data_IF_021588339515
#
_entry.id   IF_021588339515
#
_cell.length_a   1.000
_cell.length_b   1.000
_cell.length_c   1.000
_cell.angle_alpha   90.00
_cell.angle_beta   90.00
_cell.angle_gamma   90.00
#
_symmetry.space_group_name_H-M   'P 1'
#
loop_
_entity.id
_entity.type
_entity.pdbx_description
1 polymer ?
#
# COMPACT_ATOMS: atom_id res chain seq x y z
N UNK A 1 -12.90 -25.32 3.80
CA UNK A 1 -12.19 -25.25 5.39
C UNK A 1 -11.03 -25.33 5.33
N UNK A 2 -10.45 -24.86 6.80
CA UNK A 2 -9.21 -25.11 6.96
C UNK A 2 -9.08 -25.92 8.47
N UNK A 3 -8.35 -26.22 9.46
CA UNK A 3 -7.41 -26.77 10.61
C UNK A 3 -6.29 -26.11 10.53
N UNK A 4 -6.40 -25.28 12.15
CA UNK A 4 -4.92 -25.07 12.49
C UNK A 4 -4.64 -25.73 13.73
N UNK A 5 -3.28 -26.10 13.91
CA UNK A 5 -2.78 -27.28 14.67
C UNK A 5 -2.98 -26.50 16.43
N UNK A 6 -3.15 -26.79 17.64
CA UNK A 6 -2.98 -26.22 18.79
C UNK A 6 -1.71 -25.26 19.13
N UNK A 7 -0.41 -25.54 18.40
CA UNK A 7 0.41 -24.86 18.65
C UNK A 7 0.58 -23.48 17.33
N UNK A 8 -0.32 -23.59 16.43
CA UNK A 8 -0.45 -22.39 15.31
C UNK A 8 0.53 -22.86 14.05
N UNK A 9 1.31 -23.49 14.50
CA UNK A 9 2.62 -23.83 13.22
C UNK A 9 2.05 -24.59 12.08
N UNK A 10 0.75 -25.85 11.91
CA UNK A 10 0.27 -26.32 11.26
C UNK A 10 -1.12 -26.26 10.97
N UNK A 11 -1.14 -25.52 9.29
CA UNK A 11 -2.56 -25.14 8.21
C UNK A 11 -3.01 -26.44 7.75
N UNK A 12 -3.82 -27.30 7.96
CA UNK A 12 -4.61 -27.99 7.21
C UNK A 12 -5.58 -27.71 6.18
N UNK A 13 -5.72 -27.36 5.25
CA UNK A 13 -6.44 -27.03 4.03
C UNK A 13 -7.42 -27.97 3.27
N UNK A 14 -8.64 -28.05 3.30
CA UNK A 14 -9.41 -29.12 2.55
C UNK A 14 -9.63 -28.36 1.06
N UNK A 15 -9.53 -28.70 0.21
CA UNK A 15 -9.94 -28.24 -0.71
C UNK A 15 -11.25 -28.49 -1.18
N UNK A 16 -11.90 -27.66 -1.89
CA UNK A 16 -13.14 -27.96 -2.45
C UNK A 16 -12.83 -28.81 -4.22
N UNK A 17 -14.15 -30.01 -3.83
CA UNK A 17 -14.17 -30.97 -4.75
C UNK A 17 -14.18 -30.44 -6.27
N UNK A 18 -13.93 -30.65 -7.49
CA UNK A 18 -14.22 -30.00 -8.20
C UNK A 18 -14.48 -28.71 -8.88
N UNK A 19 -13.24 -28.47 -8.35
CA UNK A 19 -12.94 -27.05 -8.96
C UNK A 19 -12.21 -27.14 -10.42
N UNK A 20 -12.18 -26.42 -11.33
CA UNK A 20 -11.37 -26.68 -12.31
C UNK A 20 -10.85 -25.21 -12.92
N UNK A 21 -9.27 -25.34 -13.28
CA UNK A 21 -8.81 -24.20 -14.09
C UNK A 21 -9.73 -23.97 -15.32
N UNK A 22 -9.76 -22.92 -16.32
CA UNK A 22 -10.39 -22.38 -17.24
C UNK A 22 -9.64 -23.31 -18.39
N UNK A 23 -8.83 -24.10 -18.41
CA UNK A 23 -8.31 -25.07 -19.49
C UNK A 23 -9.01 -26.63 -19.05
N UNK A 24 -9.67 -26.49 -18.06
CA UNK A 24 -10.12 -27.87 -17.63
C UNK A 24 -9.49 -28.72 -16.79
N UNK A 25 -8.50 -28.30 -16.41
CA UNK A 25 -7.40 -29.35 -15.61
C UNK A 25 -8.30 -28.89 -14.24
N UNK A 26 -8.32 -30.19 -13.32
CA UNK A 26 -8.26 -29.88 -11.77
C UNK A 26 -7.68 -28.94 -11.06
N UNK A 27 -7.85 -28.50 -10.42
CA UNK A 27 -7.22 -27.12 -9.19
C UNK A 27 -7.79 -27.88 -8.10
N UNK A 28 -6.90 -29.07 -7.74
CA UNK A 28 -6.79 -29.64 -6.59
C UNK A 28 -5.84 -29.49 -5.43
N UNK A 29 -5.09 -30.45 -4.83
CA UNK A 29 -3.94 -29.98 -3.78
C UNK A 29 -2.95 -30.01 -4.17
N UNK A 30 -2.71 -31.16 -5.52
CA UNK A 30 -1.65 -30.96 -6.13
C UNK A 30 -1.14 -29.63 -7.21
N UNK A 31 -1.97 -29.18 -7.96
CA UNK A 31 -2.44 -28.44 -8.63
C UNK A 31 -2.18 -27.02 -7.60
N UNK A 32 -2.07 -26.83 -6.56
CA UNK A 32 -1.83 -26.21 -5.55
C UNK A 32 -0.19 -26.24 -4.95
N UNK A 33 0.03 -27.21 -4.46
CA UNK A 33 1.50 -27.99 -4.17
C UNK A 33 2.02 -27.13 -5.74
N UNK A 34 2.01 -27.56 -6.96
CA UNK A 34 2.68 -27.17 -7.79
C UNK A 34 2.98 -25.03 -7.98
N UNK A 35 2.18 -24.73 -7.22
CA UNK A 35 1.96 -23.49 -7.49
C UNK A 35 2.72 -22.98 -6.07
N UNK A 36 2.69 -23.45 -4.95
CA UNK A 36 3.80 -23.17 -3.77
C UNK A 36 5.02 -23.53 -3.80
N UNK A 37 5.31 -24.65 -4.65
CA UNK A 37 6.46 -25.10 -5.26
C UNK A 37 7.51 -24.32 -6.28
N UNK A 38 6.79 -23.58 -7.68
CA UNK A 38 6.93 -22.09 -8.04
C UNK A 38 7.08 -20.89 -7.42
N UNK A 39 6.43 -20.60 -6.21
CA UNK A 39 6.79 -19.41 -5.82
C UNK A 39 7.41 -19.73 -4.66
N UNK A 40 8.05 -20.79 -3.81
CA UNK A 40 9.36 -21.18 -2.93
C UNK A 40 10.50 -21.03 -3.61
N UNK A 41 10.72 -21.56 -4.88
CA UNK A 41 11.38 -21.40 -5.87
C UNK A 41 12.37 -19.93 -5.94
N UNK A 42 11.32 -19.23 -6.09
CA UNK A 42 11.21 -17.86 -6.25
C UNK A 42 11.01 -16.49 -4.97
N UNK A 43 11.64 -17.75 -3.82
CA UNK A 43 11.22 -17.54 -2.28
C UNK A 43 11.81 -16.05 -2.09
N UNK A 44 13.29 -15.29 -2.87
CA UNK A 44 13.51 -14.07 -1.78
C UNK A 44 12.84 -13.01 -2.50
N UNK A 45 11.99 -13.13 -3.64
CA UNK A 45 11.20 -12.39 -4.70
C UNK A 45 10.05 -11.61 -3.32
N UNK A 46 9.56 -12.71 -2.36
CA UNK A 46 8.59 -12.07 -1.66
C UNK A 46 9.05 -12.66 -0.26
N UNK A 47 10.18 -12.17 0.19
CA UNK A 47 10.69 -12.17 1.62
C UNK A 47 10.01 -10.38 2.26
N UNK A 48 9.00 -9.95 1.47
CA UNK A 48 8.48 -8.65 1.82
C UNK A 48 6.98 -9.39 2.50
N UNK A 49 6.68 -10.53 3.04
CA UNK A 49 5.36 -10.93 3.26
C UNK A 49 6.34 -12.00 4.17
N UNK A 50 6.05 -11.47 5.64
CA UNK A 50 6.85 -12.05 6.80
C UNK A 50 6.36 -13.71 6.78
N UNK A 51 5.17 -14.37 6.27
CA UNK A 51 4.60 -15.54 6.19
C UNK A 51 5.76 -16.75 5.40
N UNK A 52 6.47 -15.99 4.22
CA UNK A 52 7.36 -16.24 3.29
C UNK A 52 9.05 -16.53 4.24
N UNK A 53 9.36 -15.75 5.28
CA UNK A 53 10.25 -16.16 6.08
C UNK A 53 9.90 -17.23 7.28
N UNK A 54 8.91 -17.53 7.46
CA UNK A 54 8.59 -18.76 8.91
C UNK A 54 8.10 -19.44 7.77
N UNK A 55 7.75 -19.71 6.49
CA UNK A 55 7.66 -21.26 5.92
C UNK A 55 8.49 -21.99 6.38
N UNK A 56 8.26 -23.19 6.74
CA UNK A 56 9.23 -24.52 6.78
C UNK A 56 9.17 -24.92 5.41
N UNK A 57 7.64 -25.72 4.92
CA UNK A 57 7.33 -26.57 4.26
C UNK A 57 5.58 -26.56 3.64
N UNK A 58 5.74 -27.04 2.61
CA UNK A 58 4.28 -27.60 2.25
C UNK A 58 4.23 -28.58 1.68
N UNK A 59 3.07 -29.24 1.52
CA UNK A 59 2.73 -30.74 1.22
C UNK A 59 1.38 -31.13 0.58
N UNK A 60 1.00 -32.06 0.07
CA UNK A 60 -0.37 -32.69 -0.79
C UNK A 60 -0.52 -33.80 0.22
N UNK A 61 -1.06 -34.58 1.16
CA UNK A 61 -1.14 -35.74 1.02
C UNK A 61 -1.69 -36.36 0.34
N UNK A 62 -2.79 -36.11 0.09
CA UNK A 62 -3.96 -36.27 -0.62
C UNK A 62 -4.22 -35.60 -2.04
N UNK A 63 -5.54 -35.46 -3.02
CA UNK A 63 -6.01 -34.73 -3.83
C UNK A 63 -7.12 -33.31 -3.14
N UNK A 64 -7.27 -33.71 -1.82
CA UNK A 64 -8.31 -33.04 -1.37
C UNK A 64 -7.37 -31.91 -0.24
N UNK A 65 -6.19 -32.15 0.20
CA UNK A 65 -5.70 -32.16 1.41
C UNK A 65 -4.37 -31.24 1.34
N UNK A 66 -4.28 -29.91 1.59
CA UNK A 66 -2.95 -29.10 1.30
C UNK A 66 -2.41 -28.79 2.68
N UNK A 67 -1.25 -29.17 2.82
CA UNK A 67 -0.76 -28.39 4.68
C UNK A 67 0.25 -27.76 3.93
N UNK A 68 0.49 -26.62 5.10
CA UNK A 68 1.56 -25.64 5.39
C UNK A 68 2.08 -25.67 6.80
N UNK A 69 3.43 -25.41 6.77
CA UNK A 69 3.88 -25.54 7.92
C UNK A 69 5.15 -24.83 8.11
N UNK A 70 4.83 -23.93 9.61
CA UNK A 70 5.31 -22.74 9.94
C UNK A 70 6.15 -22.80 11.01
N UNK A 71 7.55 -22.45 11.38
CA UNK A 71 8.61 -22.07 12.05
C UNK A 71 8.11 -21.98 13.61
N UNK A 72 6.72 -21.04 13.70
CA UNK A 72 6.65 -20.66 14.48
C UNK A 72 4.74 -19.70 14.24
N UNK A 73 4.06 -19.62 15.49
CA UNK A 73 2.89 -19.24 14.98
C UNK A 73 2.59 -18.10 14.53
N UNK A 74 1.77 -17.81 13.00
CA UNK A 74 1.43 -16.49 12.21
C UNK A 74 0.51 -15.87 12.46
N UNK A 75 -0.37 -15.56 12.89
CA UNK A 75 -1.78 -14.68 13.23
C UNK A 75 -2.21 -14.40 11.29
N UNK A 76 -1.32 -13.78 10.93
CA UNK A 76 -1.72 -13.07 9.58
C UNK A 76 -1.85 -14.00 8.45
N UNK A 77 -1.60 -15.18 8.63
CA UNK A 77 -1.37 -16.39 7.73
C UNK A 77 -2.51 -16.48 6.72
N UNK A 78 -3.87 -16.41 6.91
CA UNK A 78 -4.65 -16.23 6.10
C UNK A 78 -5.18 -15.22 5.67
N UNK A 79 -4.83 -14.17 5.98
CA UNK A 79 -4.80 -12.94 5.51
C UNK A 79 -4.06 -12.77 4.28
N UNK A 80 -2.68 -13.15 4.20
CA UNK A 80 -1.65 -13.00 3.73
C UNK A 80 -1.73 -13.91 2.42
N UNK A 81 -2.29 -15.21 2.60
CA UNK A 81 -3.14 -16.14 1.65
C UNK A 81 -3.48 -15.25 0.43
N UNK A 82 -4.94 -14.67 0.63
CA UNK A 82 -5.96 -13.66 0.57
C UNK A 82 -5.17 -13.04 -0.75
N UNK A 83 -3.81 -12.19 -0.71
CA UNK A 83 -2.71 -12.21 -1.66
C UNK A 83 -3.01 -11.98 -2.93
N UNK A 84 -3.31 -11.39 -4.10
CA UNK A 84 -3.50 -11.64 -5.36
C UNK A 84 -2.12 -12.57 -5.53
N UNK A 85 -0.62 -11.70 -5.11
CA UNK A 85 0.55 -11.79 -5.43
C UNK A 85 1.56 -12.01 -4.17
N UNK A 86 2.10 -13.47 -3.77
CA UNK A 86 2.29 -14.47 -5.23
C UNK A 86 1.43 -15.47 -5.12
N UNK A 87 0.02 -15.39 -4.21
CA UNK A 87 -0.53 -16.13 -3.93
C UNK A 87 -2.20 -16.79 -5.30
N UNK A 88 -2.50 -16.27 -6.07
CA UNK A 88 -3.10 -16.62 -6.97
C UNK A 88 -2.36 -17.83 -7.67
N UNK A 89 -3.43 -18.56 -7.80
CA UNK A 89 -3.42 -19.99 -8.32
C UNK A 89 -3.52 -20.00 -9.87
N UNK A 90 -2.72 -20.59 -10.76
CA UNK A 90 -2.28 -20.43 -12.04
C UNK A 90 -2.52 -21.93 -12.58
N UNK A 91 -3.15 -22.81 -13.46
CA UNK A 91 -3.32 -23.78 -14.11
C UNK A 91 -1.71 -24.60 -14.32
N UNK A 92 -1.35 -25.53 -13.41
CA UNK A 92 0.30 -25.98 -13.90
C UNK A 92 0.62 -26.40 -15.01
N UNK A 93 -0.45 -26.16 -16.06
CA UNK A 93 -0.03 -26.06 -17.92
C UNK A 93 0.33 -24.50 -18.00
N UNK A 94 0.24 -23.42 -17.51
CA UNK A 94 0.73 -22.85 -17.55
C UNK A 94 2.13 -21.93 -17.48
N UNK A 95 2.69 -23.08 -15.84
CA UNK A 95 4.21 -23.18 -16.03
C UNK A 95 5.24 -23.81 -16.99
N UNK A 96 6.53 -22.73 -17.07
CA UNK A 96 7.73 -23.44 -18.00
C UNK A 96 8.15 -24.50 -17.03
N UNK A 97 8.35 -25.53 -17.62
CA UNK A 97 9.21 -26.70 -16.97
C UNK A 97 8.76 -26.82 -15.26
N UNK A 98 7.08 -26.24 -14.88
CA UNK A 98 6.83 -26.87 -13.46
C UNK A 98 7.23 -25.29 -12.86
N UNK A 99 8.18 -24.53 -13.15
CA UNK A 99 8.09 -23.04 -12.46
C UNK A 99 7.62 -21.87 -13.24
N UNK A 100 7.34 -20.53 -12.57
CA UNK A 100 7.19 -19.40 -12.96
C UNK A 100 8.26 -18.53 -13.51
N UNK A 101 9.52 -19.03 -12.88
CA UNK A 101 10.70 -18.02 -12.71
C UNK A 101 11.48 -17.38 -14.20
N UNK A 102 10.78 -18.41 -15.62
CA UNK A 102 11.34 -17.70 -16.64
C UNK A 102 9.70 -17.31 -17.49
N UNK A 103 8.60 -16.87 -16.40
CA UNK A 103 7.54 -16.67 -16.52
C UNK A 103 6.23 -17.59 -17.01
N UNK A 104 5.12 -17.18 -17.42
CA UNK A 104 4.10 -18.45 -17.80
C UNK A 104 3.47 -18.27 -19.41
N UNK A 105 2.95 -19.73 -20.01
CA UNK A 105 2.29 -19.84 -20.95
C UNK A 105 0.88 -19.75 -20.95
N UNK A 106 0.59 -18.20 -20.77
CA UNK A 106 -1.20 -18.10 -20.34
C UNK A 106 -1.30 -17.71 -18.66
N UNK A 107 -2.83 -17.18 -18.63
CA UNK A 107 -3.01 -16.58 -17.82
C UNK A 107 -4.62 -17.41 -17.47
N UNK A 108 -4.45 -18.90 -16.81
CA UNK A 108 -5.64 -19.61 -16.58
C UNK A 108 -5.92 -19.77 -15.14
N UNK A 109 -6.43 -19.47 -14.58
CA UNK A 109 -6.90 -19.65 -13.01
C UNK A 109 -8.56 -20.17 -12.97
N UNK A 110 -9.05 -20.15 -11.95
CA UNK A 110 -10.28 -20.50 -11.77
C UNK A 110 -11.37 -19.39 -11.40
N UNK A 111 -11.05 -18.33 -11.63
CA UNK A 111 -12.06 -17.26 -11.51
C UNK A 111 -13.09 -17.01 -12.38
N UNK A 112 -14.36 -16.43 -11.90
CA UNK A 112 -15.60 -16.19 -12.84
C UNK A 112 -15.36 -15.77 -14.12
N UNK A 113 -14.41 -15.16 -14.62
CA UNK A 113 -13.61 -14.59 -16.21
C UNK A 113 -12.64 -15.04 -16.49
N UNK A 114 -12.57 -15.19 -17.75
CA UNK A 114 -11.42 -15.83 -18.28
C UNK A 114 -10.50 -14.72 -18.76
N UNK A 115 -9.34 -14.49 -19.40
CA UNK A 115 -8.78 -13.37 -20.17
C UNK A 115 -9.05 -14.42 -21.60
N UNK A 116 -9.35 -13.64 -23.00
CA UNK A 116 -9.05 -14.23 -23.65
C UNK A 116 -8.55 -13.30 -25.50
N UNK A 117 -8.30 -12.16 -24.57
CA UNK A 117 -7.67 -11.32 -25.55
C UNK A 117 -7.27 -9.89 -24.85
N UNK A 118 -5.65 -9.63 -25.45
CA UNK A 118 -5.36 -8.50 -24.48
C UNK A 118 -3.88 -7.93 -25.62
N UNK A 119 -3.93 -6.52 -25.82
CA UNK A 119 -2.41 -5.68 -26.22
C UNK A 119 -2.58 -4.66 -25.33
N UNK A 120 -0.76 -4.97 -24.34
CA UNK A 120 -0.11 -4.48 -23.65
C UNK A 120 -0.67 -3.31 -24.34
N UNK A 121 -0.85 -2.26 -23.10
CA UNK A 121 -1.02 -0.80 -22.84
C UNK A 121 -2.19 0.04 -23.81
N UNK A 122 -2.78 -1.05 -24.11
CA UNK A 122 -4.31 -0.89 -25.05
C UNK A 122 -5.47 -0.85 -24.19
N UNK A 123 -5.78 -2.64 -24.18
CA UNK A 123 -6.74 -3.15 -23.76
C UNK A 123 -6.87 -4.56 -23.05
N UNK A 124 -7.47 -5.24 -22.62
CA UNK A 124 -7.91 -6.37 -21.78
C UNK A 124 -9.18 -7.24 -22.19
N UNK A 125 -9.46 -8.24 -22.94
CA UNK A 125 -10.99 -8.55 -22.77
C UNK A 125 -10.86 -10.06 -21.73
N UNK A 126 -12.58 -10.04 -21.17
CA UNK A 126 -12.62 -10.80 -20.35
C UNK A 126 -13.75 -11.36 -20.34
N UNK A 127 -14.04 -12.87 -21.24
CA UNK A 127 -15.12 -13.55 -20.91
C UNK A 127 -15.12 -13.90 -19.59
N UNK A 128 -16.86 -14.58 -19.55
CA UNK A 128 -17.65 -15.15 -18.84
C UNK A 128 -16.53 -16.45 -18.44
N UNK A 129 -16.33 -17.15 -17.44
CA UNK A 129 -15.57 -18.63 -17.02
C UNK A 129 -16.82 -19.87 -17.01
N UNK A 130 -17.00 -20.46 -18.41
CA UNK A 130 -18.74 -21.51 -18.40
C UNK A 130 -18.18 -22.86 -17.55
N UNK A 131 -16.73 -22.88 -16.89
CA UNK A 131 -16.53 -23.83 -15.85
C UNK A 131 -16.47 -23.17 -14.60
N UNK A 132 -16.81 -22.14 -14.53
CA UNK A 132 -16.63 -21.18 -12.92
C UNK A 132 -17.56 -22.10 -11.91
N UNK A 133 -16.94 -22.51 -10.63
CA UNK A 133 -17.12 -23.07 -9.53
C UNK A 133 -18.39 -22.59 -8.73
N UNK A 134 -18.89 -21.14 -8.68
CA UNK A 134 -19.46 -20.28 -8.12
C UNK A 134 -20.88 -20.29 -8.90
N UNK A 135 -21.43 -19.02 -8.36
CA UNK A 135 -22.80 -18.19 -8.93
C UNK A 135 -22.15 -17.57 -10.41
N UNK A 136 -22.60 -17.93 -11.42
CA UNK A 136 -22.26 -17.53 -12.84
C UNK A 136 -22.50 -15.65 -12.84
N UNK A 137 -21.20 -15.17 -12.90
CA UNK A 137 -21.60 -13.84 -13.30
C UNK A 137 -22.66 -13.01 -14.41
N UNK A 138 -23.63 -12.19 -13.95
CA UNK A 138 -25.12 -11.82 -14.78
C UNK A 138 -23.85 -11.11 -15.86
N UNK A 139 -22.56 -10.28 -16.14
CA UNK A 139 -21.98 -9.66 -17.08
C UNK A 139 -21.20 -11.03 -18.13
N UNK A 140 -21.28 -10.74 -19.35
CA UNK A 140 -20.88 -12.43 -19.99
C UNK A 140 -19.50 -11.72 -20.62
N UNK A 141 -19.46 -10.45 -20.54
CA UNK A 141 -17.63 -9.87 -21.29
C UNK A 141 -17.56 -8.85 -20.52
N UNK A 142 -16.48 -8.41 -19.93
CA UNK A 142 -15.97 -7.11 -20.02
C UNK A 142 -14.58 -6.53 -20.29
N UNK A 143 -14.43 -5.88 -21.41
CA UNK A 143 -13.66 -5.07 -21.93
C UNK A 143 -12.85 -3.50 -20.78
N UNK A 144 -11.35 -3.84 -20.42
CA UNK A 144 -10.88 -3.04 -19.70
C UNK A 144 -9.70 -2.00 -20.60
N UNK A 145 -10.18 -0.99 -20.87
CA UNK A 145 -9.12 0.02 -21.75
C UNK A 145 -8.53 0.32 -20.92
N UNK A 146 -6.94 0.82 -21.35
CA UNK A 146 -5.94 1.29 -20.82
C UNK A 146 -6.06 2.86 -21.19
N UNK A 147 -6.57 4.21 -20.45
CA UNK A 147 -6.88 5.33 -20.83
C UNK A 147 -5.77 5.93 -19.86
N UNK A 148 -4.32 6.35 -20.25
CA UNK A 148 -3.45 6.85 -18.93
C UNK A 148 -4.58 8.44 -18.29
N UNK A 149 -4.79 9.05 -19.26
CA UNK A 149 -4.98 10.68 -19.06
C UNK A 149 -6.60 10.80 -18.44
N UNK A 150 -6.52 11.22 -17.35
CA UNK A 150 -7.80 11.18 -16.30
C UNK A 150 -8.68 11.87 -16.90
N UNK A 151 -8.54 13.22 -17.69
CA UNK A 151 -9.47 13.67 -17.99
C UNK A 151 -10.06 13.30 -19.24
N UNK A 152 -9.13 12.65 -20.28
CA UNK A 152 -9.71 11.80 -21.79
C UNK A 152 -10.62 10.62 -20.78
N UNK A 153 -10.04 9.78 -19.77
CA UNK A 153 -11.11 8.74 -19.17
C UNK A 153 -12.21 9.45 -18.73
N UNK A 154 -12.59 10.39 -17.88
CA UNK A 154 -13.97 10.94 -17.65
C UNK A 154 -14.77 11.05 -19.09
N UNK A 155 -14.18 12.22 -20.04
CA UNK A 155 -14.66 12.23 -21.30
C UNK A 155 -15.45 11.00 -22.28
N UNK A 156 -14.25 9.86 -21.55
CA UNK A 156 -14.65 8.49 -22.31
C UNK A 156 -15.89 8.09 -21.59
N UNK A 157 -16.13 8.34 -20.17
CA UNK A 157 -17.13 7.82 -19.12
C UNK A 157 -18.26 8.50 -19.53
N UNK A 158 -18.36 10.05 -19.79
CA UNK A 158 -19.60 11.06 -20.36
C UNK A 158 -20.13 10.84 -21.31
N UNK A 159 -19.04 10.50 -22.40
CA UNK A 159 -19.77 10.17 -23.95
C UNK A 159 -20.28 8.79 -24.26
N UNK A 160 -20.53 7.54 -22.89
CA UNK A 160 -20.39 6.29 -23.02
C UNK A 160 -19.81 5.48 -23.99
N UNK A 161 -18.68 5.94 -24.17
CA UNK A 161 -17.25 4.68 -24.59
C UNK A 161 -16.96 3.96 -23.33
N UNK A 162 -17.17 4.13 -22.02
CA UNK A 162 -16.75 3.54 -21.09
C UNK A 162 -17.77 3.50 -20.28
N UNK A 163 -18.61 2.17 -19.27
CA UNK A 163 -19.27 2.50 -18.62
C UNK A 163 -18.87 2.30 -16.88
N UNK A 164 -17.65 2.31 -16.99
CA UNK A 164 -16.95 2.48 -15.62
C UNK A 164 -15.96 2.47 -15.37
N UNK A 165 -15.28 3.58 -14.60
CA UNK A 165 -13.77 3.59 -13.90
C UNK A 165 -13.86 3.20 -12.77
N UNK A 166 -12.95 2.64 -12.20
CA UNK A 166 -12.28 1.62 -10.97
C UNK A 166 -11.32 1.88 -10.91
N UNK A 167 -10.83 2.06 -9.08
CA UNK A 167 -9.82 2.08 -8.91
C UNK A 167 -8.97 3.21 -8.34
N UNK A 168 -7.80 3.09 -7.37
CA UNK A 168 -7.59 4.13 -6.69
C UNK A 168 -6.45 4.77 -7.62
N UNK A 169 -6.50 6.63 -7.05
CA UNK A 169 -6.60 7.46 -8.52
C UNK A 169 -6.66 7.57 -9.91
N UNK A 170 -7.77 7.09 -10.44
CA UNK A 170 -8.52 6.38 -11.18
C UNK A 170 -9.10 8.20 -12.09
N UNK A 171 -9.39 8.56 -11.36
CA UNK A 171 -10.17 9.90 -11.57
C UNK A 171 -9.63 10.75 -9.79
N UNK A 172 -9.54 11.97 -9.98
CA UNK A 172 -9.27 13.14 -9.64
C UNK A 172 -10.00 13.70 -8.68
N UNK A 173 -9.60 14.06 -7.13
CA UNK A 173 -10.91 14.57 -6.52
C UNK A 173 -12.08 14.97 -6.76
N UNK A 174 -11.29 16.51 -7.50
CA UNK A 174 -12.03 17.55 -7.46
C UNK A 174 -12.98 16.75 -8.82
N UNK A 175 -12.92 16.03 -9.79
CA UNK A 175 -13.72 15.62 -10.52
C UNK A 175 -14.87 14.65 -10.13
N UNK A 176 -14.43 13.49 -9.03
CA UNK A 176 -15.04 12.75 -8.43
C UNK A 176 -16.19 13.98 -7.62
N UNK A 177 -15.72 14.73 -7.18
CA UNK A 177 -16.61 16.18 -6.34
C UNK A 177 -17.85 16.35 -6.77
N UNK A 178 -17.81 16.37 -8.45
CA UNK A 178 -18.64 17.37 -9.23
C UNK A 178 -19.62 16.14 -9.33
N UNK A 179 -19.64 14.80 -9.41
CA UNK A 179 -20.15 13.53 -9.89
C UNK A 179 -21.28 13.46 -8.54
N UNK A 180 -21.03 13.70 -7.25
CA UNK A 180 -21.51 12.87 -5.94
C UNK A 180 -22.61 13.37 -6.67
N UNK A 181 -23.44 14.55 -6.72
CA UNK A 181 -24.42 14.39 -7.00
C UNK A 181 -25.18 14.59 -7.92
N UNK A 182 -24.43 13.97 -9.16
CA UNK A 182 -24.94 13.79 -10.28
C UNK A 182 -26.44 12.75 -10.75
N UNK A 183 -27.13 12.64 -10.86
CA UNK A 183 -28.61 12.00 -11.76
C UNK A 183 -28.24 11.14 -12.90
N UNK A 184 -26.36 11.28 -13.80
CA UNK A 184 -26.24 10.12 -14.55
C UNK A 184 -25.81 9.40 -13.94
N UNK A 185 -24.85 9.79 -13.33
CA UNK A 185 -23.11 9.24 -12.57
C UNK A 185 -23.84 8.46 -11.18
N UNK A 186 -23.23 7.35 -11.01
CA UNK A 186 -23.02 6.81 -9.56
C UNK A 186 -21.90 6.82 -9.26
N UNK A 187 -21.12 7.42 -8.19
CA UNK A 187 -20.07 7.57 -7.29
C UNK A 187 -20.00 6.14 -6.39
N UNK A 188 -19.27 5.57 -6.13
CA UNK A 188 -19.02 4.61 -5.26
C UNK A 188 -17.85 4.81 -4.37
N UNK A 189 -17.59 5.18 -2.76
CA UNK A 189 -16.21 5.27 -2.72
C UNK A 189 -16.17 4.60 -1.54
N UNK A 190 -15.35 3.46 -0.87
CA UNK A 190 -14.84 2.77 -0.40
C UNK A 190 -14.37 3.28 1.33
N UNK A 191 -14.72 2.30 1.92
CA UNK A 191 -14.05 2.90 3.72
C UNK A 191 -12.21 2.99 3.06
N UNK A 192 -11.44 4.10 4.03
CA UNK A 192 -10.71 4.04 3.99
C UNK A 192 -9.36 2.81 3.96
N UNK A 193 -8.87 2.43 2.90
CA UNK A 193 -8.16 1.32 3.01
C UNK A 193 -6.83 1.41 3.38
N UNK A 194 -5.74 2.64 2.83
CA UNK A 194 -4.73 3.38 3.83
C UNK A 194 -4.17 4.19 3.90
N UNK A 195 -3.14 4.53 4.47
CA UNK A 195 -2.75 6.26 4.91
C UNK A 195 -1.48 6.65 3.80
N UNK A 196 -1.96 8.10 3.76
CA UNK A 196 -0.78 8.76 3.43
C UNK A 196 -0.29 9.25 4.36
N UNK A 197 1.20 9.06 4.24
CA UNK A 197 1.62 9.85 5.52
C UNK A 197 3.63 10.36 4.78
N UNK A 198 3.76 11.31 6.06
CA UNK A 198 5.30 11.39 5.49
C UNK A 198 6.32 11.04 6.56
N UNK A 199 7.21 10.47 6.10
CA UNK A 199 8.36 10.04 7.10
C UNK A 199 8.94 10.94 7.35
N UNK A 200 9.75 11.17 8.73
CA UNK A 200 10.43 11.76 8.80
C UNK A 200 12.03 10.83 9.49
N UNK A 201 13.05 10.83 8.46
CA UNK A 201 14.14 10.52 8.74
C UNK A 201 14.92 10.76 9.73
N UNK A 202 15.06 9.94 11.49
CA UNK A 202 15.60 10.42 12.72
C UNK A 202 17.01 10.16 12.94
N UNK A 203 18.04 10.02 11.58
CA UNK A 203 19.02 10.24 11.61
C UNK A 203 19.25 11.37 11.08
N UNK A 204 18.66 12.07 10.19
CA UNK A 204 18.88 13.49 10.12
C UNK A 204 19.37 14.45 11.51
N UNK A 205 20.02 15.28 11.42
CA UNK A 205 20.80 15.62 12.65
C UNK A 205 19.11 16.76 13.46
N UNK A 206 18.17 17.09 13.02
CA UNK A 206 17.46 18.84 12.99
C UNK A 206 16.02 17.45 13.23
N UNK A 207 15.86 16.31 12.87
CA UNK A 207 14.64 15.69 12.79
C UNK A 207 14.74 14.41 13.80
N UNK A 208 16.13 14.20 14.18
CA UNK A 208 16.83 13.77 15.46
C UNK A 208 15.93 14.23 16.39
N UNK A 209 15.82 15.34 16.43
CA UNK A 209 15.40 15.87 17.88
C UNK A 209 13.58 16.07 18.25
N UNK A 210 13.14 14.73 19.16
CA UNK A 210 11.67 14.16 19.00
C UNK A 210 10.83 16.20 19.20
N UNK A 211 11.53 16.93 19.98
CA UNK A 211 10.73 18.09 19.52
C UNK A 211 10.40 19.16 18.03
N UNK A 212 11.25 18.46 17.33
CA UNK A 212 11.16 18.91 16.01
C UNK A 212 9.90 18.33 15.39
N UNK A 213 10.42 16.81 15.46
CA UNK A 213 8.95 16.13 14.96
C UNK A 213 7.27 16.41 15.50
N UNK A 214 7.55 16.54 16.96
CA UNK A 214 6.05 16.96 18.03
C UNK A 214 6.07 18.30 16.95
N UNK A 215 6.26 19.44 17.01
CA UNK A 215 6.44 20.56 16.61
C UNK A 215 5.63 20.49 14.70
N UNK A 216 6.17 19.73 14.41
CA UNK A 216 5.72 19.47 13.00
C UNK A 216 4.01 18.70 13.11
N UNK A 217 4.30 17.61 13.62
CA UNK A 217 2.60 17.28 13.84
C UNK A 217 1.74 18.22 14.36
N UNK A 218 1.96 19.75 15.45
CA UNK A 218 1.07 20.05 15.65
C UNK A 218 0.93 21.20 14.52
N UNK A 219 2.01 21.52 13.52
CA UNK A 219 2.08 22.45 12.22
C UNK A 219 1.35 22.38 11.65
N UNK A 220 1.11 20.69 11.08
CA UNK A 220 0.25 20.33 9.99
C UNK A 220 -1.35 20.35 10.13
N UNK A 221 -2.26 21.27 9.42
CA UNK A 221 -2.88 21.15 9.45
C UNK A 221 -3.81 20.66 8.15
N UNK A 222 -4.06 18.84 8.93
CA UNK A 222 -4.69 17.63 8.07
C UNK A 222 -6.43 17.75 7.29
N UNK A 223 -7.01 18.48 8.22
CA UNK A 223 -8.02 18.92 7.94
C UNK A 223 -7.96 19.84 6.88
N UNK A 224 -6.96 21.00 6.61
CA UNK A 224 -7.42 21.73 5.37
C UNK A 224 -6.82 21.09 4.37
N UNK A 225 -6.40 20.09 4.50
CA UNK A 225 -5.31 19.25 3.57
C UNK A 225 -6.40 18.65 3.25
N UNK A 226 -7.36 17.94 3.47
CA UNK A 226 -8.88 16.83 3.21
C UNK A 226 -9.65 17.89 2.44
N UNK A 227 -9.90 18.58 3.17
CA UNK A 227 -10.90 19.98 2.69
C UNK A 227 -10.48 20.56 1.40
N UNK A 228 -9.39 20.45 1.34
CA UNK A 228 -8.55 22.14 0.07
C UNK A 228 -8.09 21.18 -1.02
N UNK A 229 -7.82 20.42 -0.56
CA UNK A 229 -6.80 18.97 -1.68
C UNK A 229 -7.48 17.95 -2.19
N UNK A 230 -8.26 17.74 -0.95
CA UNK A 230 -9.16 15.94 -1.19
C UNK A 230 -10.35 16.45 -1.25
N UNK A 231 -11.13 17.66 -1.28
CA UNK A 231 -12.76 17.68 -1.26
C UNK A 231 -13.08 17.35 -0.05
N UNK A 232 -12.64 16.58 1.22
CA UNK A 232 -13.32 15.66 2.20
C UNK A 232 -13.27 14.36 1.74
N UNK A 233 -12.73 13.72 0.82
CA UNK A 233 -12.82 12.47 0.33
C UNK A 233 -11.50 11.51 0.82
N UNK A 234 -10.56 11.87 1.12
CA UNK A 234 -9.48 11.70 1.96
C UNK A 234 -9.61 12.07 3.31
N UNK A 235 -9.65 11.28 4.46
CA UNK A 235 -9.75 12.13 5.69
C UNK A 235 -8.53 12.30 6.40
N UNK A 236 -8.58 13.44 7.07
CA UNK A 236 -7.35 13.23 8.22
C UNK A 236 -7.18 11.71 9.13
N UNK A 237 -5.91 11.12 8.87
CA UNK A 237 -5.55 10.03 9.99
C UNK A 237 -4.46 10.22 11.05
N UNK A 238 -5.04 9.50 12.24
CA UNK A 238 -3.84 9.91 13.44
C UNK A 238 -3.63 8.68 13.62
N UNK A 239 -3.44 7.71 12.82
CA UNK A 239 -2.97 6.45 13.05
C UNK A 239 -2.46 5.90 11.78
N UNK A 240 -1.14 5.68 11.85
CA UNK A 240 -0.27 4.58 10.43
C UNK A 240 -1.73 3.91 9.89
N UNK A 241 -2.66 3.24 10.31
CA UNK A 241 -3.80 2.25 9.94
C UNK A 241 -5.27 2.85 10.66
N UNK A 242 -6.32 2.82 9.70
CA UNK A 242 -7.09 2.73 9.99
C UNK A 242 -7.92 2.11 11.20
N UNK A 243 -8.52 3.00 12.56
CA UNK A 243 -8.73 2.54 13.02
C UNK A 243 -10.18 1.03 13.31
N UNK A 244 -10.73 1.52 11.61
CA UNK A 244 -11.43 -0.12 11.61
C UNK A 244 -11.11 -1.04 11.27
N UNK A 245 -9.47 -1.47 11.38
CA UNK A 245 -8.70 -1.86 11.17
C UNK A 245 -9.09 -3.23 12.54
N UNK A 246 -9.06 -4.72 12.02
CA UNK A 246 -8.50 -5.40 13.21
C UNK A 246 -7.45 -4.79 14.23
N UNK A 247 -7.25 -4.79 15.66
CA UNK A 247 -6.26 -3.89 16.45
C UNK A 247 -5.71 -3.17 16.02
N UNK A 248 -6.05 -2.60 15.09
CA UNK A 248 -5.42 -0.59 15.26
C UNK A 248 -6.05 -0.03 16.12
N UNK A 249 -7.13 0.44 16.29
CA UNK A 249 -7.71 1.01 17.46
C UNK A 249 -6.89 0.75 18.62
N UNK A 250 -6.03 1.76 18.78
CA UNK A 250 -4.83 1.22 20.18
C UNK A 250 -5.67 2.30 21.30
N UNK A 251 -6.29 3.77 20.77
CA UNK A 251 -6.75 4.91 21.63
C UNK A 251 -5.85 6.00 21.50
N UNK A 252 -4.86 5.74 20.22
CA UNK A 252 -4.08 7.22 20.35
C UNK A 252 -5.25 8.49 20.27
N UNK A 253 -3.99 9.46 20.74
CA UNK A 253 -4.57 11.28 20.83
C UNK A 253 -4.33 11.50 19.89
N UNK A 254 -5.19 11.99 18.78
CA UNK A 254 -3.99 13.44 17.96
C UNK A 254 -3.71 14.04 18.51
N UNK A 255 -2.84 14.14 17.61
CA UNK A 255 -1.68 15.76 17.68
C UNK A 255 -2.82 16.93 16.84
N UNK A 256 -3.31 17.75 17.99
CA UNK A 256 -4.13 19.07 17.50
C UNK A 256 -3.42 20.02 16.59
N UNK A 257 -4.04 20.34 15.36
CA UNK A 257 -3.59 21.20 15.15
C UNK A 257 -3.76 22.44 15.82
N UNK A 258 -2.16 23.25 15.83
CA UNK A 258 -1.70 24.20 16.89
C UNK A 258 -0.64 25.02 16.35
N UNK A 259 -0.52 26.30 15.72
CA UNK A 259 0.95 26.61 15.41
C UNK A 259 1.34 26.99 16.70
N UNK A 260 0.64 27.70 17.76
CA UNK A 260 0.91 28.20 18.90
C UNK A 260 1.54 27.04 19.74
N UNK A 261 1.23 26.00 19.85
CA UNK A 261 1.51 24.92 20.29
C UNK A 261 2.92 24.67 19.88
N UNK A 262 2.87 24.64 17.95
CA UNK A 262 4.68 23.92 17.55
C UNK A 262 5.27 25.52 17.64
N UNK A 263 5.51 26.10 17.53
CA UNK A 263 6.05 27.14 18.05
C UNK A 263 6.62 27.40 19.89
N UNK A 264 5.89 27.15 20.63
CA UNK A 264 5.99 26.68 21.95
C UNK A 264 7.23 25.61 22.20
N UNK A 265 7.16 24.25 21.44
CA UNK A 265 7.60 22.90 21.46
C UNK A 265 9.09 23.32 21.20
N UNK A 266 9.38 24.53 20.02
CA UNK A 266 10.15 24.50 19.11
C UNK A 266 11.29 25.86 19.83
N UNK A 267 10.94 26.80 20.46
CA UNK A 267 10.79 27.29 21.50
C UNK A 267 11.56 27.12 22.78
N UNK A 268 10.68 25.95 23.48
CA UNK A 268 11.50 25.22 24.56
C UNK A 268 12.76 24.37 24.45
N UNK A 269 12.36 23.96 23.13
CA UNK A 269 13.83 22.80 22.52
C UNK A 269 15.03 23.79 21.90
N UNK A 270 14.98 25.27 22.51
CA UNK A 270 15.68 25.77 21.88
C UNK A 270 16.21 26.43 20.19
N UNK A 271 15.32 26.19 19.40
CA UNK A 271 14.80 26.72 18.10
C UNK A 271 14.15 27.89 18.52
N UNK A 272 14.95 28.99 18.60
CA UNK A 272 14.51 30.24 18.79
C UNK A 272 14.76 31.04 17.49
N UNK A 273 13.26 32.03 17.35
CA UNK A 273 13.00 32.70 16.45
C UNK A 273 13.59 34.02 15.97
N UNK A 274 14.81 33.96 14.87
CA UNK A 274 15.29 34.69 14.72
C UNK A 274 15.33 36.15 14.39
N UNK A 275 15.52 37.20 14.25
CA UNK A 275 15.07 39.02 13.61
C UNK A 275 15.19 38.76 11.82
N UNK A 276 15.27 37.61 10.97
CA UNK A 276 14.97 37.20 9.83
C UNK A 276 13.47 36.79 9.72
N UNK A 277 13.20 35.82 10.82
CA UNK A 277 12.10 35.44 10.89
C UNK A 277 11.97 33.84 10.73
N UNK A 278 13.49 33.27 10.40
CA UNK A 278 13.41 31.97 10.86
C UNK A 278 14.30 31.68 12.41
N UNK A 279 14.11 30.24 12.57
CA UNK A 279 14.25 29.48 13.51
C UNK A 279 15.52 29.13 13.60
N UNK A 280 16.51 29.20 14.84
CA UNK A 280 17.83 28.90 14.79
C UNK A 280 18.28 28.02 16.12
N UNK A 281 19.28 27.09 15.75
CA UNK A 281 19.80 26.69 17.51
C UNK A 281 21.16 26.63 17.07
N UNK A 282 21.58 27.03 18.07
CA UNK A 282 23.54 26.63 18.38
C UNK A 282 23.71 27.06 16.71
N UNK A 283 23.53 27.99 15.93
CA UNK A 283 24.29 28.90 14.95
C UNK A 283 23.31 28.18 13.62
N UNK A 284 22.72 26.86 13.84
CA UNK A 284 22.08 26.18 12.68
C UNK A 284 20.48 26.37 12.34
N UNK A 285 20.48 27.08 11.06
CA UNK A 285 18.95 27.09 10.99
C UNK A 285 18.19 25.74 10.73
N UNK A 286 17.12 26.09 10.99
CA UNK A 286 15.77 24.81 10.98
C UNK A 286 15.70 25.03 9.84
N UNK A 287 16.05 24.28 8.69
CA UNK A 287 16.32 23.65 7.36
C UNK A 287 15.50 22.51 7.14
N UNK A 288 15.10 21.90 6.08
CA UNK A 288 14.27 20.41 5.89
C UNK A 288 14.06 20.55 5.02
N UNK A 289 14.18 19.34 3.73
CA UNK A 289 14.41 19.17 2.85
C UNK A 289 13.08 17.87 2.41
N UNK A 290 11.51 17.85 1.53
CA UNK A 290 11.08 17.53 1.14
C UNK A 290 10.73 16.61 0.15
N UNK A 291 11.19 15.41 -0.06
CA UNK A 291 10.82 14.36 -0.81
C UNK A 291 9.96 14.01 -1.60
N UNK A 292 9.55 14.22 -2.73
CA UNK A 292 8.25 13.76 -3.22
C UNK A 292 8.31 13.06 -4.64
N UNK A 293 7.80 12.28 -5.16
CA UNK A 293 7.36 11.41 -6.40
C UNK A 293 6.91 12.77 -7.62
N UNK A 294 7.75 13.11 -8.40
CA UNK A 294 7.26 13.81 -9.53
C UNK A 294 6.42 13.82 -10.23
N UNK A 295 5.50 12.35 -10.60
CA UNK A 295 5.08 11.74 -11.25
C UNK A 295 3.51 12.65 -10.21
N UNK A 296 3.68 12.82 -8.97
CA UNK A 296 2.65 13.09 -8.38
C UNK A 296 2.32 14.35 -8.21
N UNK A 297 1.20 14.88 -8.84
CA UNK A 297 0.94 16.44 -9.10
C UNK A 297 0.02 16.85 -7.29
N UNK A 298 -0.80 16.00 -6.57
CA UNK A 298 -1.00 15.92 -4.92
C UNK A 298 -0.06 15.67 -4.42
N UNK A 299 0.77 15.08 -4.19
CA UNK A 299 2.41 14.70 -3.11
C UNK A 299 2.77 16.17 -3.57
N UNK A 300 3.22 16.70 -4.89
CA UNK A 300 3.70 18.23 -5.15
C UNK A 300 2.73 19.32 -4.23
N UNK A 301 1.42 18.89 -4.53
CA UNK A 301 0.39 20.29 -4.07
C UNK A 301 0.42 20.36 -2.13
N UNK A 302 0.28 19.03 -2.15
CA UNK A 302 0.58 18.81 -0.26
C UNK A 302 2.15 19.88 0.16
N UNK A 303 3.10 19.13 -0.57
CA UNK A 303 4.63 19.42 -0.41
C UNK A 303 4.36 21.38 -0.41
N UNK A 304 3.85 21.63 -1.03
CA UNK A 304 3.57 23.78 -1.55
C UNK A 304 2.94 23.86 -0.34
N UNK A 305 1.96 23.43 0.20
CA UNK A 305 1.16 23.71 1.06
C UNK A 305 2.08 24.02 2.86
N UNK A 306 2.75 22.30 2.81
CA UNK A 306 3.19 21.87 4.27
C UNK A 306 4.40 23.73 3.62
N UNK A 307 4.99 23.82 2.90
CA UNK A 307 6.27 24.64 2.77
C UNK A 307 5.67 25.84 2.88
N UNK A 308 4.10 26.39 2.87
CA UNK A 308 3.96 27.70 3.18
C UNK A 308 3.79 27.91 4.86
N UNK A 309 3.02 26.80 5.24
CA UNK A 309 2.70 26.67 7.05
C UNK A 309 3.74 26.91 7.48
N UNK A 310 4.68 26.35 7.01
CA UNK A 310 5.91 25.76 8.33
C UNK A 310 6.81 27.10 8.14
N UNK A 311 6.99 27.43 7.21
CA UNK A 311 7.79 29.25 6.68
C UNK A 311 6.90 30.34 7.59
N UNK A 312 5.52 30.38 8.26
CA UNK A 312 5.13 30.82 9.52
C UNK A 312 5.74 30.60 10.31
N UNK A 313 5.72 29.68 10.54
CA UNK A 313 6.62 29.28 11.77
C UNK A 313 7.99 29.49 11.80
N UNK A 314 8.70 29.62 10.60
CA UNK A 314 10.31 30.49 11.00
C UNK A 314 11.12 28.69 10.35
N UNK A 315 10.20 28.14 9.97
CA UNK A 315 10.68 26.75 9.15
C UNK A 315 10.99 26.88 8.02
N UNK A 316 11.99 26.89 7.30
CA UNK A 316 12.68 27.03 6.25
C UNK A 316 12.19 25.12 5.44
N UNK A 317 11.59 24.85 4.52
CA UNK A 317 11.64 23.68 3.90
C UNK A 317 11.90 23.67 2.15
N UNK A 318 12.73 23.12 1.71
CA UNK A 318 13.22 22.79 0.56
C UNK A 318 12.17 21.44 -0.08
N UNK A 319 11.46 21.65 -1.06
CA UNK A 319 10.59 21.06 -2.29
C UNK A 319 11.40 20.35 -2.97
N UNK A 320 11.61 18.76 -3.01
CA UNK A 320 12.44 17.96 -3.95
C UNK A 320 11.57 16.90 -5.01
N UNK A 321 11.25 17.23 -5.79
CA UNK A 321 10.33 16.08 -6.85
C UNK A 321 11.59 15.65 -7.60
N UNK A 322 11.59 13.92 -7.72
CA UNK A 322 12.27 12.89 -8.43
C UNK A 322 11.36 11.63 -9.09
N UNK A 323 11.25 11.71 -10.13
CA UNK A 323 11.02 10.71 -10.57
C UNK A 323 10.89 9.33 -10.45
N UNK A 324 9.92 8.10 -10.47
CA UNK A 324 9.38 7.56 -9.29
C UNK A 324 11.35 6.38 -8.92
N UNK A 325 11.65 6.23 -9.52
CA UNK A 325 12.98 5.11 -9.57
C UNK A 325 14.11 5.73 -8.78
N UNK A 326 14.59 6.86 -9.02
CA UNK A 326 15.00 7.58 -8.02
C UNK A 326 14.73 7.77 -6.68
N UNK A 327 12.89 8.39 -6.98
CA UNK A 327 12.64 8.62 -5.55
C UNK A 327 12.28 7.60 -4.35
N UNK A 328 12.23 6.17 -5.40
CA UNK A 328 12.92 5.07 -4.31
C UNK A 328 13.73 4.43 -4.04
N UNK A 329 14.80 4.86 -4.83
CA UNK A 329 16.46 4.68 -5.21
C UNK A 329 16.65 5.80 -3.64
N UNK A 330 16.36 6.64 -3.52
CA UNK A 330 16.66 7.74 -2.53
C UNK A 330 15.93 7.22 -1.07
N UNK A 331 14.30 6.78 -1.17
CA UNK A 331 13.92 6.30 -0.02
C UNK A 331 14.65 4.98 0.76
N UNK A 332 14.77 4.44 -0.11
CA UNK A 332 15.40 2.70 0.18
C UNK A 332 17.19 3.10 0.67
N UNK A 333 17.96 4.23 0.32
CA UNK A 333 19.05 4.33 1.16
C UNK A 333 19.27 5.47 2.06
N UNK A 334 17.65 6.21 2.54
CA UNK A 334 17.88 7.33 3.20
C UNK A 334 18.39 8.45 3.38
N UNK A 335 18.73 8.59 1.41
CA UNK A 335 19.02 9.93 1.10
C UNK A 335 17.49 11.03 1.17
N UNK A 336 16.92 11.44 2.57
CA UNK A 336 15.97 11.87 2.65
C UNK A 336 16.02 12.62 3.81
N UNK A 337 15.71 14.01 4.09
CA UNK A 337 14.88 14.43 5.79
C UNK A 337 13.35 14.12 6.08
N UNK A 338 12.35 14.34 4.96
CA UNK A 338 11.13 13.83 5.07
C UNK A 338 11.03 13.45 3.50
N UNK A 339 9.99 12.27 3.42
CA UNK A 339 9.27 11.77 2.31
C UNK A 339 7.71 11.41 2.76
N UNK A 340 7.09 11.31 1.22
CA UNK A 340 5.92 10.92 1.31
C UNK A 340 6.17 9.00 0.92
N UNK A 341 5.17 8.28 1.94
CA UNK A 341 4.75 7.61 2.11
C UNK A 341 3.40 6.72 2.15
N UNK A 342 3.11 5.71 2.02
CA UNK A 342 1.64 5.12 1.75
C UNK A 342 1.77 4.00 2.25
N UNK A 343 1.06 3.68 3.79
CA UNK A 343 0.82 2.54 4.19
C UNK A 343 0.42 1.22 3.66
N UNK A 344 0.76 -0.06 3.60
CA UNK A 344 -0.01 -1.19 3.00
C UNK A 344 -1.36 -1.11 3.63
N UNK A 345 -1.94 -0.72 2.83
CA UNK A 345 -3.81 -0.92 3.26
C UNK A 345 -4.09 -2.53 2.72
N UNK A 346 -5.47 -2.68 3.20
CA UNK A 346 -6.34 -3.37 2.22
C UNK A 346 -5.75 -4.00 0.99
N UNK A 347 -5.51 -5.75 0.49
CA UNK A 347 -6.02 -6.77 1.50
C UNK A 347 -4.75 -7.04 2.38
N UNK A 348 -3.58 -6.41 2.78
CA UNK A 348 -2.17 -6.27 3.69
C UNK A 348 -3.04 -6.60 4.98
N UNK A 349 -2.23 -7.54 5.91
CA UNK A 349 -2.82 -7.01 7.08
C UNK A 349 -1.49 -6.30 7.59
N UNK A 350 -2.27 -4.66 8.88
CA UNK A 350 -1.03 -4.14 9.20
C UNK A 350 0.06 -5.07 9.94
N UNK A 351 0.15 -6.30 10.23
CA UNK A 351 1.88 -7.17 10.40
C UNK A 351 2.87 -6.87 9.21
N UNK A 352 2.45 -7.43 7.85
CA UNK A 352 3.10 -7.09 7.18
C UNK A 352 3.41 -5.89 6.86
N UNK A 353 2.78 -4.93 7.13
CA UNK A 353 3.38 -3.38 6.81
C UNK A 353 4.71 -3.16 7.54
N UNK A 354 4.44 -3.13 8.74
CA UNK A 354 5.14 -3.29 10.09
C UNK A 354 6.59 -4.50 10.23
N UNK A 355 6.58 -5.32 9.37
CA UNK A 355 7.13 -6.72 9.04
C UNK A 355 8.50 -5.83 8.16
N UNK A 356 7.82 -5.20 7.45
CA UNK A 356 8.47 -4.48 6.24
C UNK A 356 9.42 -3.66 6.56
N UNK A 357 8.97 -2.56 7.67
CA UNK A 357 9.47 -1.78 7.95
C UNK A 357 11.28 -2.00 9.04
N UNK A 358 11.11 -3.39 9.05
CA UNK A 358 12.29 -3.86 9.23
C UNK A 358 13.39 -3.72 8.35
N UNK A 359 13.09 -4.03 7.14
CA UNK A 359 13.92 -4.74 6.08
C UNK A 359 14.47 -3.44 5.13
N UNK A 360 15.86 -3.66 5.02
CA UNK A 360 16.61 -1.75 4.50
C UNK A 360 15.77 -1.95 3.04
N UNK A 361 14.72 -2.31 3.01
CA UNK A 361 14.23 -1.84 1.24
C UNK A 361 13.41 -0.36 1.34
N UNK A 362 12.88 -0.15 2.25
CA UNK A 362 11.82 1.10 2.72
C UNK A 362 12.39 2.15 3.35
N UNK A 363 11.52 3.47 3.09
CA UNK A 363 12.15 4.53 3.58
C UNK A 363 12.14 4.32 4.81
N UNK A 364 10.79 3.85 5.57
CA UNK A 364 10.34 3.77 7.27
C UNK A 364 11.82 3.31 8.04
N UNK A 365 12.41 2.20 7.14
CA UNK A 365 13.21 1.10 7.65
C UNK A 365 14.44 2.70 7.94
N UNK A 366 14.81 2.96 6.82
CA UNK A 366 16.24 4.21 6.82
C UNK A 366 15.94 5.00 7.71
N UNK A 367 14.69 5.33 7.96
CA UNK A 367 13.85 6.74 8.85
C UNK A 367 14.20 6.50 10.23
N UNK A 368 13.77 5.00 10.51
CA UNK A 368 14.35 4.78 12.50
C UNK A 368 15.02 4.44 13.06
N UNK A 369 16.25 4.59 12.15
CA UNK A 369 17.97 4.33 12.57
C UNK A 369 18.24 4.49 13.23
N UNK A 370 17.47 6.11 13.71
CA UNK A 370 18.01 7.29 14.43
C UNK A 370 17.45 6.97 15.98
N UNK A 371 16.45 6.23 16.14
CA UNK A 371 15.42 6.07 17.29
C UNK A 371 16.56 5.37 18.68
N UNK A 372 16.60 6.37 19.41
CA UNK A 372 16.89 5.01 20.87
C UNK A 372 16.25 4.04 21.36
N UNK A 373 14.66 3.77 21.05
CA UNK A 373 14.35 2.59 21.50
C UNK A 373 14.30 1.41 20.47
N UNK A 374 15.16 1.70 19.12
CA UNK A 374 14.92 0.29 18.34
C UNK A 374 14.92 -0.62 18.02
N UNK A 375 15.48 -0.74 19.41
CA UNK A 375 15.78 -2.79 19.54
C UNK A 375 14.17 -3.50 20.20
N UNK A 376 13.66 -2.28 20.71
CA UNK A 376 12.38 -2.83 21.44
C UNK A 376 11.29 -2.44 20.29
N UNK A 377 11.21 -1.16 19.49
CA UNK A 377 10.16 -1.37 18.73
C UNK A 377 10.42 -2.71 17.20
N UNK A 378 11.68 -3.39 17.28
CA UNK A 378 11.90 -4.48 16.33
C UNK A 378 11.36 -5.51 16.97
N UNK A 379 11.22 -5.68 18.66
CA UNK A 379 10.90 -7.19 19.06
C UNK A 379 9.11 -6.83 18.91
#
# INVERSE_FOLDING_TARGET
>A
SWDISEDGCTYTFHIRPNVLFSDGEKCDANAILANFNAILENRERHTWLEMMNLLVGVSAPDENTFVIEMSEPYYPMLTELGCIRPFAMISPNCMINGSTKDGVNGHIGTGPYVLTDFVTDEYAVFERNENYWGEAPAIRKITVKVIPDNQTRIMALESGEIDLIFGKNMIDADAISQYLDSDKFTVGLSDPTSTRHIVMNTTHEILGDPAVRKALQHATDRQTISDGIFYGLEQPADTLYATTVPYCNVGLKPYEYSTETAAQILDEAGWVLGSDKMRAKDGKQLALDLLYNSDSVTEKTIAEYLQSEYLKLGISMTIHGEEEQSYRDNMKAGNFDMVFNICWGMPYDPQSSLAAMRAPVYGDYAAQQGLEDKAEIDE
#
